data_IF_773679788632
#
_entry.id   IF_773679788632
#
_cell.length_a   1.000
_cell.length_b   1.000
_cell.length_c   1.000
_cell.angle_alpha   90.00
_cell.angle_beta   90.00
_cell.angle_gamma   90.00
#
_symmetry.space_group_name_H-M   'P 1'
#
loop_
_entity.id
_entity.type
_entity.pdbx_description
1 polymer ?
#
# COMPACT_ATOMS: atom_id res chain seq x y z
N UNK A 1 46.47 55.67 21.32
CA UNK A 1 45.16 54.88 20.47
C UNK A 1 45.14 53.58 20.04
N UNK A 2 44.95 52.53 20.56
CA UNK A 2 44.76 51.29 20.17
C UNK A 2 43.09 50.95 19.84
N UNK A 3 43.17 50.75 18.57
CA UNK A 3 41.42 49.90 18.33
C UNK A 3 41.29 48.85 18.46
N UNK A 4 40.85 48.09 19.21
CA UNK A 4 40.19 46.47 18.79
C UNK A 4 39.00 46.49 18.91
N UNK A 5 38.89 46.18 17.23
CA UNK A 5 37.86 45.67 16.62
C UNK A 5 37.83 43.71 16.71
N UNK A 6 36.08 44.29 17.74
CA UNK A 6 35.21 43.11 18.20
C UNK A 6 34.81 42.71 16.96
N UNK A 7 35.15 41.41 16.13
CA UNK A 7 34.98 40.47 15.62
C UNK A 7 33.33 39.73 16.29
N UNK A 8 32.59 40.19 15.66
CA UNK A 8 31.08 39.06 15.92
C UNK A 8 31.15 38.39 14.81
N UNK A 9 31.47 37.06 15.60
CA UNK A 9 30.86 35.78 14.80
C UNK A 9 29.33 35.42 14.69
N UNK A 10 28.66 35.79 13.89
CA UNK A 10 26.99 35.64 13.74
C UNK A 10 27.53 34.16 12.97
N UNK A 11 26.84 32.99 14.18
CA UNK A 11 26.74 31.95 13.99
C UNK A 11 25.34 31.57 13.53
N UNK A 12 24.90 31.25 12.33
CA UNK A 12 23.59 31.00 11.57
C UNK A 12 23.25 29.24 12.10
N UNK A 13 22.61 29.26 12.82
CA UNK A 13 21.93 27.97 13.24
C UNK A 13 20.85 27.52 11.88
N UNK A 14 21.66 26.57 10.61
CA UNK A 14 20.58 26.17 9.70
C UNK A 14 19.79 24.97 10.40
N UNK A 15 18.73 25.31 10.52
CA UNK A 15 17.83 24.37 11.32
C UNK A 15 17.41 23.88 9.46
N UNK A 16 18.17 22.58 10.00
CA UNK A 16 17.55 21.06 9.06
C UNK A 16 15.98 20.86 9.21
N UNK A 17 14.99 21.64 8.75
CA UNK A 17 13.72 21.04 8.81
C UNK A 17 13.83 19.24 8.26
N UNK A 18 13.67 17.89 9.35
CA UNK A 18 13.40 16.67 8.94
C UNK A 18 12.24 16.91 7.90
N UNK A 19 12.14 16.40 7.07
CA UNK A 19 10.60 15.85 6.08
C UNK A 19 10.23 15.05 6.63
N UNK A 20 9.49 15.23 7.66
CA UNK A 20 8.64 13.77 8.15
C UNK A 20 7.77 13.38 6.88
N UNK A 21 8.70 12.47 5.85
CA UNK A 21 6.99 12.10 5.23
C UNK A 21 6.20 11.30 5.97
N UNK A 22 5.05 11.76 6.10
CA UNK A 22 3.90 11.77 6.54
C UNK A 22 3.31 11.24 5.06
N UNK A 23 2.86 9.86 5.31
CA UNK A 23 2.21 9.01 3.90
C UNK A 23 1.56 10.02 4.00
N UNK A 24 0.55 9.96 2.40
CA UNK A 24 -0.63 10.02 2.24
C UNK A 24 -2.02 8.91 2.51
N UNK A 25 -2.65 9.24 3.48
CA UNK A 25 -3.90 8.41 4.01
C UNK A 25 -4.83 8.81 2.54
N UNK A 26 -5.08 6.96 2.05
CA UNK A 26 -5.95 6.73 0.83
C UNK A 26 -7.19 6.74 1.41
N UNK A 27 -8.32 8.01 1.06
CA UNK A 27 -9.75 7.19 1.39
C UNK A 27 -10.36 6.79 0.30
N UNK A 28 -11.50 6.02 0.59
CA UNK A 28 -12.29 4.88 -0.06
C UNK A 28 -12.45 5.22 -1.61
N UNK A 29 -12.52 6.51 -2.00
CA UNK A 29 -12.64 7.27 -3.25
C UNK A 29 -10.88 6.98 -3.87
N UNK A 30 -10.28 7.64 -3.14
CA UNK A 30 -9.18 7.62 -4.20
C UNK A 30 -8.35 6.02 -3.95
N UNK A 31 -8.79 4.83 -3.45
CA UNK A 31 -8.65 3.56 -3.23
C UNK A 31 -9.35 3.10 -4.70
N UNK A 32 -10.77 3.47 -4.87
CA UNK A 32 -11.19 3.07 -6.47
C UNK A 32 -10.77 3.78 -7.43
N UNK A 33 -10.27 4.85 -7.19
CA UNK A 33 -9.05 5.71 -8.95
C UNK A 33 -8.13 4.62 -8.52
N UNK A 34 -7.16 4.16 -7.47
CA UNK A 34 -6.27 3.62 -7.85
C UNK A 34 -6.37 1.97 -8.50
N UNK A 35 -7.31 1.21 -7.95
CA UNK A 35 -7.91 0.02 -8.05
C UNK A 35 -8.32 -0.54 -8.51
N UNK A 36 -9.48 0.09 -9.29
CA UNK A 36 -10.78 -0.06 -10.02
C UNK A 36 -9.84 -0.39 -11.49
N UNK A 37 -10.00 -1.43 -12.22
CA UNK A 37 -9.63 -1.05 -13.78
C UNK A 37 -8.29 -1.68 -13.72
N UNK A 38 -7.87 -2.15 -12.80
CA UNK A 38 -6.07 -2.36 -12.63
C UNK A 38 -6.33 -3.83 -11.71
N UNK A 39 -4.84 -4.29 -11.71
CA UNK A 39 -4.34 -5.32 -11.39
C UNK A 39 -3.61 -4.63 -9.78
N UNK A 40 -3.63 -5.14 -8.59
CA UNK A 40 -2.07 -4.97 -7.56
C UNK A 40 -1.91 -6.41 -7.12
N UNK A 41 -0.88 -6.32 -6.97
CA UNK A 41 0.39 -7.28 -6.69
C UNK A 41 0.53 -6.52 -5.43
N UNK A 42 1.01 -7.36 -4.48
CA UNK A 42 1.29 -7.35 -3.16
C UNK A 42 1.69 -8.32 -2.51
N UNK A 43 3.07 -8.22 -1.97
CA UNK A 43 3.59 -9.20 -1.03
C UNK A 43 4.02 -8.82 0.23
N UNK A 44 3.27 -10.03 0.98
CA UNK A 44 3.49 -9.42 2.46
C UNK A 44 5.12 -9.53 3.39
N UNK A 45 5.30 -8.74 4.40
CA UNK A 45 6.33 -8.79 4.97
C UNK A 45 6.98 -9.66 5.48
N UNK A 46 8.28 -9.97 5.43
CA UNK A 46 9.04 -11.05 6.14
C UNK A 46 8.42 -11.17 7.96
N UNK A 47 8.02 -12.04 8.56
CA UNK A 47 7.59 -12.30 9.71
C UNK A 47 5.76 -12.54 9.84
N UNK A 48 5.30 -12.05 9.00
CA UNK A 48 3.63 -12.57 8.92
C UNK A 48 3.46 -13.85 8.62
N UNK A 49 2.43 -14.54 8.58
CA UNK A 49 1.71 -15.93 8.11
C UNK A 49 1.81 -16.20 6.84
N UNK A 50 1.38 -14.98 5.80
CA UNK A 50 1.67 -14.41 4.58
C UNK A 50 2.77 -14.15 3.52
N UNK A 51 3.99 -14.32 4.38
CA UNK A 51 5.37 -13.96 3.78
C UNK A 51 5.28 -14.46 2.38
N UNK A 52 5.24 -15.69 2.70
CA UNK A 52 5.73 -16.40 1.11
C UNK A 52 4.67 -16.98 0.39
N UNK A 53 4.01 -15.76 0.33
CA UNK A 53 2.55 -15.71 -0.67
C UNK A 53 2.54 -14.28 -1.39
N UNK A 54 2.23 -14.48 -2.52
CA UNK A 54 2.49 -13.09 -3.45
C UNK A 54 0.98 -13.63 -3.88
N UNK A 55 0.22 -12.26 -4.16
CA UNK A 55 -1.09 -11.90 -4.07
C UNK A 55 -1.49 -10.88 -5.55
N UNK A 56 -1.88 -11.58 -7.05
CA UNK A 56 -2.65 -10.74 -7.72
C UNK A 56 -3.69 -10.51 -7.63
N UNK A 57 -4.71 -8.84 -7.83
CA UNK A 57 -6.16 -8.95 -7.15
C UNK A 57 -6.29 -7.77 -8.58
N UNK A 58 -7.44 -8.12 -9.11
CA UNK A 58 -8.00 -7.42 -10.75
C UNK A 58 -9.20 -7.38 -10.00
N UNK A 59 -9.46 -5.52 -9.59
CA UNK A 59 -10.73 -5.03 -9.02
C UNK A 59 -11.61 -4.48 -10.22
N UNK A 60 -12.76 -5.34 -10.72
CA UNK A 60 -13.55 -5.62 -11.64
C UNK A 60 -13.99 -3.92 -10.92
N UNK A 61 -14.88 -2.67 -12.60
CA UNK A 61 -16.03 -2.01 -12.37
C UNK A 61 -17.03 -2.41 -11.67
N UNK A 62 -17.64 -4.19 -11.70
CA UNK A 62 -18.50 -4.40 -11.05
C UNK A 62 -18.49 -4.19 -9.93
N UNK A 63 -17.39 -4.60 -8.96
CA UNK A 63 -17.38 -4.74 -7.62
C UNK A 63 -17.21 -6.27 -6.90
N UNK A 64 -16.17 -6.96 -8.17
CA UNK A 64 -15.50 -8.22 -8.05
C UNK A 64 -14.07 -8.30 -8.17
N UNK A 65 -13.65 -8.86 -7.37
CA UNK A 65 -11.80 -9.10 -7.36
C UNK A 65 -11.94 -10.63 -8.16
N UNK A 66 -10.87 -11.08 -9.06
CA UNK A 66 -10.58 -11.32 -9.52
C UNK A 66 -9.01 -11.89 -8.89
N UNK A 67 -8.65 -12.63 -8.14
CA UNK A 67 -7.61 -13.03 -7.57
C UNK A 67 -6.72 -13.84 -7.64
N UNK A 68 -5.37 -14.37 -7.59
CA UNK A 68 -4.87 -15.58 -7.94
C UNK A 68 -3.58 -15.37 -6.62
N UNK A 69 -3.66 -16.29 -5.77
CA UNK A 69 -2.76 -16.79 -4.62
C UNK A 69 -1.41 -17.31 -5.23
N UNK A 70 0.09 -17.45 -5.16
CA UNK A 70 0.94 -17.82 -5.78
C UNK A 70 1.99 -17.91 -3.84
N UNK A 71 2.42 -19.27 -3.96
CA UNK A 71 2.70 -19.76 -3.46
C UNK A 71 4.62 -19.41 -3.00
N UNK A 72 5.12 -18.91 -2.72
CA UNK A 72 6.82 -18.89 -3.38
C UNK A 72 7.52 -20.02 -3.06
N UNK A 73 7.16 -20.93 -2.07
CA UNK A 73 8.28 -22.26 -1.76
C UNK A 73 7.57 -23.28 -2.87
N UNK A 74 6.57 -23.15 -3.11
CA UNK A 74 6.07 -24.64 -4.29
C UNK A 74 5.34 -23.95 -5.65
N UNK A 75 6.66 -24.21 -6.85
CA UNK A 75 6.57 -23.68 -8.20
C UNK A 75 5.46 -24.59 -8.74
N UNK A 76 4.38 -23.69 -8.95
CA UNK A 76 3.11 -24.19 -9.85
C UNK A 76 1.75 -24.30 -8.94
N UNK A 77 2.00 -23.83 -7.46
CA UNK A 77 0.92 -23.79 -6.91
C UNK A 77 0.28 -22.42 -6.47
N UNK A 78 -0.83 -22.36 -8.12
CA UNK A 78 -1.58 -21.19 -7.95
C UNK A 78 -3.01 -21.19 -7.39
N UNK A 79 -3.70 -20.52 -6.71
CA UNK A 79 -4.97 -20.39 -6.40
C UNK A 79 -5.31 -19.27 -7.09
N UNK A 80 -6.37 -19.98 -7.25
CA UNK A 80 -7.74 -18.54 -7.71
C UNK A 80 -8.62 -18.43 -7.07
N UNK A 81 -9.06 -16.54 -6.65
CA UNK A 81 -10.21 -16.84 -5.82
C UNK A 81 -10.94 -15.83 -6.41
N UNK A 82 -12.01 -15.58 -6.32
CA UNK A 82 -13.06 -14.42 -6.05
C UNK A 82 -13.54 -13.94 -4.91
N UNK A 83 -13.45 -12.52 -4.95
CA UNK A 83 -13.86 -11.84 -3.76
C UNK A 83 -14.83 -10.21 -4.37
N UNK A 84 -15.23 -9.97 -3.54
CA UNK A 84 -15.85 -8.67 -3.85
C UNK A 84 -14.89 -7.17 -3.20
N UNK A 85 -15.62 -6.04 -4.01
CA UNK A 85 -14.99 -4.91 -3.12
C UNK A 85 -16.83 -3.78 -2.85
N UNK A 86 -15.85 -3.09 -2.16
CA UNK A 86 -17.13 -1.97 -1.98
C UNK A 86 -16.59 -0.67 -1.35
N UNK A 87 -17.04 0.37 -1.36
CA UNK A 87 -16.88 1.83 -0.32
C UNK A 87 -17.98 1.35 0.69
N UNK A 88 -17.58 1.65 1.76
CA UNK A 88 -18.75 1.85 2.79
C UNK A 88 -17.67 2.97 4.09
N UNK A 89 -18.54 3.76 4.45
CA UNK A 89 -18.34 4.95 5.42
C UNK A 89 -16.75 5.37 4.81
N UNK A 90 -16.81 5.91 3.63
CA UNK A 90 -15.42 6.16 3.43
C UNK A 90 -14.10 5.62 2.71
N UNK A 91 -14.44 4.29 3.53
CA UNK A 91 -12.97 3.03 3.56
C UNK A 91 -13.83 2.51 2.37
N UNK A 92 -12.65 1.89 1.49
CA UNK A 92 -12.32 0.74 0.62
C UNK A 92 -12.29 -0.11 1.34
N UNK A 93 -13.66 -1.22 1.32
CA UNK A 93 -13.28 -2.49 1.47
C UNK A 93 -13.57 -3.73 0.62
N UNK A 94 -12.91 -5.22 1.56
CA UNK A 94 -12.63 -6.50 0.37
C UNK A 94 -13.43 -7.33 1.66
N UNK A 95 -13.84 -8.31 0.53
CA UNK A 95 -13.83 -9.38 0.90
C UNK A 95 -13.81 -10.24 0.09
N UNK A 96 -12.33 -11.14 0.68
CA UNK A 96 -12.16 -12.05 -0.08
C UNK A 96 -11.76 -13.87 0.25
N UNK A 97 -11.99 -14.51 -0.46
CA UNK A 97 -11.24 -16.35 0.32
C UNK A 97 -12.28 -16.80 1.31
N UNK A 98 -13.17 -16.05 1.22
CA UNK A 98 -14.99 -16.33 2.68
C UNK A 98 -14.68 -15.67 3.80
N UNK A 99 -13.72 -14.76 4.02
CA UNK A 99 -13.33 -13.55 4.96
C UNK A 99 -14.52 -13.05 5.44
N UNK A 100 -14.96 -12.24 5.87
CA UNK A 100 -15.98 -11.26 6.66
C UNK A 100 -15.33 -9.63 5.88
N UNK A 101 -15.90 -9.16 5.28
CA UNK A 101 -16.22 -7.51 4.85
C UNK A 101 -14.41 -6.90 5.76
N UNK A 102 -13.36 -6.88 5.43
CA UNK A 102 -12.16 -5.94 6.41
C UNK A 102 -12.58 -4.54 5.25
N UNK A 103 -12.43 -3.39 6.15
CA UNK A 103 -12.99 -2.02 5.52
C UNK A 103 -11.48 -1.49 6.05
N UNK A 104 -10.51 -1.37 5.45
CA UNK A 104 -9.13 -0.99 5.62
C UNK A 104 -8.66 0.41 5.03
N UNK A 105 -8.35 1.32 6.18
CA UNK A 105 -7.91 2.66 5.78
C UNK A 105 -6.31 2.78 5.22
N UNK A 106 -5.91 2.71 4.30
CA UNK A 106 -4.16 2.88 3.77
C UNK A 106 -3.81 4.21 3.49
N UNK A 107 -2.39 4.13 4.09
CA UNK A 107 -1.07 5.09 3.86
C UNK A 107 -0.29 4.96 3.08
N UNK A 108 -0.08 5.56 1.94
CA UNK A 108 0.96 5.54 0.53
C UNK A 108 1.95 6.18 1.22
N UNK A 109 3.20 5.09 1.64
CA UNK A 109 4.37 5.39 2.41
C UNK A 109 5.37 5.99 1.16
N UNK A 110 5.42 5.44 -0.42
CA UNK A 110 5.69 5.62 -1.38
C UNK A 110 5.18 5.03 -2.89
N UNK A 111 5.84 4.54 -3.82
CA UNK A 111 5.46 3.89 -4.43
C UNK A 111 5.19 2.69 -4.49
N UNK A 112 5.33 2.17 -4.11
CA UNK A 112 5.57 0.52 -3.87
C UNK A 112 5.21 0.03 -2.37
N UNK A 113 4.89 1.11 -1.58
CA UNK A 113 4.75 0.45 -0.08
C UNK A 113 4.01 1.20 0.49
N UNK A 114 2.62 0.51 1.07
CA UNK A 114 1.54 1.23 1.17
C UNK A 114 1.08 0.16 2.81
N UNK A 115 0.81 1.29 3.61
CA UNK A 115 0.55 0.37 5.10
C UNK A 115 -1.12 0.33 5.36
N UNK A 116 -1.69 -0.48 5.91
CA UNK A 116 -2.88 -0.72 6.72
C UNK A 116 -2.78 -0.43 7.74
N UNK A 117 -3.48 0.88 8.17
CA UNK A 117 -4.20 1.41 9.46
C UNK A 117 -5.30 0.61 9.81
N UNK A 118 -5.07 0.11 10.90
CA UNK A 118 -6.69 -0.46 11.75
C UNK A 118 -6.08 -2.00 12.46
N UNK A 119 -5.41 -2.52 11.65
CA UNK A 119 -5.34 -4.29 11.79
C UNK A 119 -4.16 -4.51 12.41
N UNK A 120 -3.23 -4.81 11.53
CA UNK A 120 -1.65 -5.49 11.88
C UNK A 120 -0.48 -4.52 11.69
N UNK A 121 -0.88 -3.32 11.61
CA UNK A 121 0.01 -2.24 10.43
C UNK A 121 1.59 -2.64 9.74
N UNK A 122 0.41 -3.86 9.42
CA UNK A 122 1.41 -4.32 7.97
C UNK A 122 1.74 -3.27 6.42
N UNK A 123 3.34 -3.52 6.27
CA UNK A 123 3.79 -2.77 4.96
C UNK A 123 3.81 -3.62 3.88
N UNK A 124 3.05 -3.36 3.31
CA UNK A 124 3.17 -3.94 1.77
C UNK A 124 3.89 -3.55 0.78
N UNK A 125 4.56 -4.47 0.07
CA UNK A 125 4.85 -4.08 -1.24
C UNK A 125 4.16 -4.17 -2.07
N UNK A 126 3.95 -3.01 -2.77
CA UNK A 126 2.52 -3.12 -4.19
C UNK A 126 3.24 -2.26 -5.03
N UNK A 127 2.65 -3.33 -5.91
CA UNK A 127 2.60 -3.10 -7.66
C UNK A 127 1.64 -2.59 -8.06
N UNK A 128 1.71 -1.48 -8.85
CA UNK A 128 -0.05 -1.43 -9.63
C UNK A 128 0.14 -1.98 -11.53
N UNK A 129 -0.65 -3.02 -11.96
CA UNK A 129 -0.54 -2.97 -13.20
C UNK A 129 -2.08 -2.47 -14.15
N UNK A 130 -1.76 -1.68 -15.20
CA UNK A 130 -2.83 -1.24 -15.69
C UNK A 130 -3.49 -2.40 -16.59
N UNK A 131 -4.94 -2.77 -15.91
CA UNK A 131 -5.98 -3.84 -16.43
C UNK A 131 -5.66 -4.85 -15.91
N UNK A 132 -6.29 -5.55 -16.24
CA UNK A 132 -6.19 -7.43 -16.16
C UNK A 132 -5.04 -8.12 -16.56
N UNK A 133 -3.87 -8.51 -15.38
CA UNK A 133 -2.98 -8.88 -15.78
C UNK A 133 -2.73 -9.73 -16.49
N UNK A 134 -1.85 -10.38 -17.51
CA UNK A 134 -2.41 -11.54 -17.62
C UNK A 134 -2.46 -13.13 -16.96
N UNK A 135 -1.68 -13.09 -15.78
CA UNK A 135 -1.69 -14.11 -15.03
C UNK A 135 -2.99 -14.50 -14.23
N UNK A 136 -3.90 -13.92 -14.41
CA UNK A 136 -5.17 -14.01 -13.93
C UNK A 136 -6.04 -14.09 -15.44
N UNK A 137 -6.16 -14.80 -16.07
CA UNK A 137 -6.17 -15.37 -17.43
C UNK A 137 -6.71 -17.23 -17.09
#
# INVERSE_FOLDING_TARGET
>A
MKNKFMLSALTVLTLHSANVFSGEVLDGDAMVKMLVGNTLQMDYPAGTLDHRRTYHEYYDPDGKIFGMERRVDSAGNYKHFIGTWSVKDGRFCTSVLGRTYDCNTYEKINETTYKIIGESGEMRNVKLYKGKHHILN
#
